data_IF_031031191266
#
_entry.id   IF_031031191266
#
_cell.length_a   1.000
_cell.length_b   1.000
_cell.length_c   1.000
_cell.angle_alpha   90.00
_cell.angle_beta   90.00
_cell.angle_gamma   90.00
#
_symmetry.space_group_name_H-M   'P 1'
#
loop_
_entity.id
_entity.type
_entity.pdbx_description
1 polymer ?
#
# COMPACT_ATOMS: atom_id res chain seq x y z
N UNK A 1 -8.36 27.23 26.73
CA UNK A 1 -7.75 27.48 25.41
C UNK A 1 -6.21 27.52 25.36
N UNK A 2 -5.53 26.51 25.58
CA UNK A 2 -3.97 26.96 25.04
C UNK A 2 -3.54 26.11 24.71
N UNK A 3 -3.16 25.41 23.79
CA UNK A 3 -2.52 24.18 23.19
C UNK A 3 -1.79 23.78 21.84
N UNK A 4 -2.45 25.17 20.93
CA UNK A 4 -1.48 24.99 19.41
C UNK A 4 -0.83 25.92 18.96
N UNK A 5 0.46 26.20 19.86
CA UNK A 5 1.73 26.85 19.87
C UNK A 5 3.06 25.82 19.79
N UNK A 6 3.61 25.23 18.76
CA UNK A 6 4.64 24.81 18.89
C UNK A 6 4.60 23.19 18.28
N UNK A 7 3.63 22.91 17.56
CA UNK A 7 3.51 21.47 16.72
C UNK A 7 4.10 21.52 15.57
N UNK A 8 4.65 20.63 15.27
CA UNK A 8 4.82 20.56 13.39
C UNK A 8 3.68 19.81 12.95
N UNK A 9 3.87 19.50 11.69
CA UNK A 9 2.91 19.07 10.41
C UNK A 9 2.56 17.77 11.22
N UNK A 10 3.61 16.81 11.17
CA UNK A 10 3.38 15.65 11.72
C UNK A 10 2.80 15.16 12.71
N UNK A 11 2.24 15.96 13.90
CA UNK A 11 1.62 15.78 14.78
C UNK A 11 0.29 16.18 14.60
N UNK A 12 -0.26 17.27 13.73
CA UNK A 12 -1.31 17.77 13.52
C UNK A 12 -1.97 16.46 12.83
N UNK A 13 -1.24 16.09 11.88
CA UNK A 13 -1.93 14.50 10.90
C UNK A 13 -1.99 13.21 12.09
N UNK A 14 -1.24 13.37 12.90
CA UNK A 14 -1.48 12.29 13.99
C UNK A 14 -2.43 12.70 14.65
N UNK A 15 -3.34 13.63 15.69
CA UNK A 15 -4.32 14.38 16.59
C UNK A 15 -5.24 14.32 15.46
N UNK A 16 -4.97 14.95 13.99
CA UNK A 16 -6.28 14.82 12.89
C UNK A 16 -6.98 13.35 12.70
N UNK A 17 -6.34 12.54 12.80
CA UNK A 17 -6.47 10.86 12.56
C UNK A 17 -7.04 10.72 13.52
N UNK A 18 -6.62 10.54 14.92
CA UNK A 18 -7.14 10.31 16.12
C UNK A 18 -8.72 10.60 17.05
N UNK A 19 -8.11 12.06 16.44
CA UNK A 19 -10.23 12.56 16.24
C UNK A 19 -10.44 12.02 15.51
N UNK A 20 -10.57 11.59 13.98
CA UNK A 20 -11.31 10.96 13.34
C UNK A 20 -11.57 9.60 13.59
N UNK A 21 -10.76 8.51 14.53
CA UNK A 21 -10.94 7.68 15.32
C UNK A 21 -11.89 7.53 16.03
N UNK A 22 -11.70 8.83 17.20
CA UNK A 22 -12.49 8.69 18.19
C UNK A 22 -14.07 9.08 17.82
N UNK A 23 -14.46 9.72 16.38
CA UNK A 23 -15.36 10.03 16.19
C UNK A 23 -16.09 9.56 14.83
N UNK A 24 -15.27 7.69 14.48
CA UNK A 24 -15.72 7.00 13.48
C UNK A 24 -17.21 6.35 13.16
N UNK A 25 -18.04 6.60 14.54
CA UNK A 25 -19.20 6.58 14.38
C UNK A 25 -20.39 7.23 13.67
N UNK A 26 -19.84 8.70 13.53
CA UNK A 26 -20.07 9.93 12.76
C UNK A 26 -20.10 9.65 11.31
N UNK A 27 -18.88 8.72 11.08
CA UNK A 27 -18.14 8.30 9.43
C UNK A 27 -19.33 7.73 9.53
N UNK A 28 -19.23 6.33 10.10
CA UNK A 28 -20.44 5.26 9.24
C UNK A 28 -21.68 5.18 9.30
N UNK A 29 -21.64 6.29 10.30
CA UNK A 29 -23.53 6.85 10.00
C UNK A 29 -23.68 7.53 8.44
N UNK A 30 -22.79 8.26 8.24
CA UNK A 30 -23.05 9.13 7.08
C UNK A 30 -22.79 8.53 5.94
N UNK A 31 -21.75 7.60 5.71
CA UNK A 31 -21.59 6.39 4.66
C UNK A 31 -22.89 5.56 4.59
N UNK A 32 -23.59 5.07 5.69
CA UNK A 32 -24.72 4.04 5.34
C UNK A 32 -25.53 4.53 5.11
N UNK A 33 -26.54 6.13 4.95
CA UNK A 33 -27.33 6.57 4.64
C UNK A 33 -27.04 7.29 3.02
N UNK A 34 -25.91 6.31 2.21
CA UNK A 34 -25.58 6.61 1.23
C UNK A 34 -26.15 5.99 0.46
N UNK A 35 -26.98 5.96 -0.64
CA UNK A 35 -27.39 5.06 -2.28
C UNK A 35 -26.32 4.69 -3.18
N UNK A 36 -25.24 5.09 -2.47
CA UNK A 36 -24.18 5.15 -4.15
C UNK A 36 -23.59 2.97 -3.96
N UNK A 37 -23.19 2.38 -5.16
CA UNK A 37 -22.99 0.99 -4.93
C UNK A 37 -21.38 1.58 -5.03
N UNK A 38 -20.36 2.56 -5.15
CA UNK A 38 -19.28 2.46 -4.78
C UNK A 38 -18.65 3.75 -4.19
N UNK A 39 -17.74 3.56 -2.65
CA UNK A 39 -17.27 4.97 -1.86
C UNK A 39 -15.95 4.56 -2.42
N UNK A 40 -15.38 5.80 -2.79
CA UNK A 40 -13.42 5.74 -2.93
C UNK A 40 -13.24 6.76 -1.60
N UNK A 41 -12.48 6.29 -0.67
CA UNK A 41 -12.18 6.66 0.29
C UNK A 41 -10.87 7.48 0.07
N UNK A 42 -10.39 8.85 0.19
CA UNK A 42 -9.10 9.07 0.18
C UNK A 42 -8.23 8.88 1.30
N UNK A 43 -7.07 8.82 1.52
CA UNK A 43 -6.33 8.40 2.40
C UNK A 43 -5.28 9.81 2.94
N UNK A 44 -4.92 10.02 3.52
CA UNK A 44 -3.83 11.00 3.91
C UNK A 44 -2.56 10.43 3.45
N UNK A 45 -1.73 11.68 2.94
CA UNK A 45 -1.08 11.44 2.11
C UNK A 45 0.36 10.97 2.76
N UNK A 46 0.65 10.39 4.13
CA UNK A 46 1.34 9.80 5.00
C UNK A 46 0.56 8.47 5.09
N UNK A 47 1.12 7.31 4.44
CA UNK A 47 0.77 5.69 4.45
C UNK A 47 0.86 5.19 6.31
N UNK A 48 2.44 5.83 6.68
CA UNK A 48 2.13 5.25 8.31
C UNK A 48 1.48 5.63 9.14
N UNK A 49 0.67 6.79 9.27
CA UNK A 49 -0.12 7.56 9.92
C UNK A 49 -1.35 6.51 9.94
N UNK A 50 -1.94 6.73 8.36
CA UNK A 50 -2.81 5.61 8.22
C UNK A 50 -2.91 4.39 8.33
N UNK A 51 -1.97 3.95 8.06
CA UNK A 51 -1.86 2.11 7.83
C UNK A 51 -1.24 1.61 8.96
N UNK A 52 -0.02 2.35 9.73
CA UNK A 52 0.69 1.53 10.59
C UNK A 52 0.05 2.03 12.06
N UNK A 53 -0.75 2.79 12.20
CA UNK A 53 -0.84 3.14 13.52
C UNK A 53 -2.83 2.82 14.07
N UNK A 54 -2.80 3.02 15.14
CA UNK A 54 -4.31 2.34 15.86
C UNK A 54 -5.85 3.06 15.39
N UNK A 55 -5.50 4.20 15.06
CA UNK A 55 -6.72 5.40 14.48
C UNK A 55 -6.89 4.66 13.01
N UNK A 56 -6.17 4.39 12.46
CA UNK A 56 -6.55 3.84 10.76
C UNK A 56 -6.86 2.67 10.70
N UNK A 57 -6.66 2.44 11.79
CA UNK A 57 -7.06 0.03 11.85
C UNK A 57 -8.60 0.35 12.59
N UNK A 58 -9.08 1.47 13.45
CA UNK A 58 -10.44 1.26 14.00
C UNK A 58 -10.89 1.88 12.71
N UNK A 59 -10.86 2.88 11.70
CA UNK A 59 -11.74 3.40 10.84
C UNK A 59 -11.44 1.94 9.76
N UNK A 60 -10.74 1.49 9.65
CA UNK A 60 -10.79 0.51 8.69
C UNK A 60 -11.96 -0.93 9.09
N UNK A 61 -11.60 -0.88 10.48
CA UNK A 61 -12.31 -2.35 11.43
C UNK A 61 -14.08 -1.47 11.15
N UNK A 62 -14.18 -0.64 11.30
CA UNK A 62 -15.66 -0.06 11.05
C UNK A 62 -16.22 0.15 10.08
N UNK A 63 -15.40 0.61 9.09
CA UNK A 63 -15.81 0.47 7.74
C UNK A 63 -15.97 -1.22 7.07
N UNK A 64 -15.08 -2.56 7.52
CA UNK A 64 -15.36 -3.62 7.19
C UNK A 64 -16.76 -4.27 7.65
N UNK A 65 -17.03 -3.55 8.87
CA UNK A 65 -18.56 -4.01 9.60
C UNK A 65 -19.43 -3.76 8.46
N UNK A 66 -19.63 -2.52 7.84
CA UNK A 66 -21.10 -2.70 7.09
C UNK A 66 -20.71 -2.61 5.64
N UNK A 67 -19.22 -2.52 4.93
CA UNK A 67 -19.33 -2.58 3.71
C UNK A 67 -18.19 -3.76 3.25
N UNK A 68 -18.39 -4.10 1.99
CA UNK A 68 -16.78 -4.79 1.62
C UNK A 68 -15.53 -3.80 1.32
N UNK A 69 -14.55 -4.08 1.93
CA UNK A 69 -13.39 -2.88 1.73
C UNK A 69 -12.66 -3.70 1.43
N UNK A 70 -11.58 -3.25 0.43
CA UNK A 70 -10.43 -3.32 -0.08
C UNK A 70 -9.41 -2.28 -0.38
N UNK A 71 -8.29 -1.83 -0.36
CA UNK A 71 -7.51 -1.01 -0.11
C UNK A 71 -6.86 -1.02 -1.77
N UNK A 72 -6.14 0.07 -2.27
CA UNK A 72 -4.86 0.16 -3.10
C UNK A 72 -4.00 0.85 -2.78
N UNK A 73 -2.39 0.14 -2.73
CA UNK A 73 -1.46 0.61 -2.71
C UNK A 73 -0.33 0.79 -3.49
N UNK A 74 -0.84 2.04 -3.49
CA UNK A 74 0.04 2.99 -5.06
C UNK A 74 1.31 3.24 -5.00
N UNK A 75 2.29 2.27 -5.55
CA UNK A 75 4.04 2.16 -5.79
C UNK A 75 4.12 3.47 -6.88
N UNK A 76 4.46 4.58 -6.60
CA UNK A 76 4.74 5.56 -6.98
C UNK A 76 5.95 5.41 -7.96
N UNK A 77 6.54 6.23 -9.54
CA UNK A 77 7.53 6.20 -10.28
C UNK A 77 8.42 6.79 -9.38
N UNK A 78 9.82 6.40 -9.54
CA UNK A 78 11.18 6.94 -9.25
C UNK A 78 12.16 6.82 -10.00
N UNK A 79 12.95 7.81 -10.82
CA UNK A 79 13.19 8.33 -11.73
C UNK A 79 14.74 6.84 -11.77
N UNK A 80 15.19 6.95 -10.60
CA UNK A 80 16.10 5.77 -9.96
C UNK A 80 15.83 4.92 -9.41
N UNK A 81 14.62 4.28 -9.43
CA UNK A 81 13.86 3.16 -8.89
C UNK A 81 14.95 1.67 -8.83
N UNK A 82 15.53 0.90 -8.30
CA UNK A 82 15.99 -0.53 -8.53
C UNK A 82 15.20 -1.56 -8.23
N UNK A 83 15.60 -2.69 -8.78
CA UNK A 83 14.79 -3.70 -8.21
C UNK A 83 14.69 -3.92 -6.70
N UNK A 84 15.81 -3.82 -6.27
CA UNK A 84 15.73 -3.71 -4.26
C UNK A 84 14.49 -2.90 -4.10
N UNK A 85 14.14 -1.73 -4.52
CA UNK A 85 13.29 -0.84 -4.03
C UNK A 85 11.82 -1.26 -4.43
N UNK A 86 11.95 -1.87 -5.46
CA UNK A 86 10.60 -2.77 -5.64
C UNK A 86 9.73 -4.02 -4.95
N UNK A 87 11.10 -4.94 -4.63
CA UNK A 87 10.83 -5.67 -3.34
C UNK A 87 10.67 -5.49 -2.16
N UNK A 88 10.90 -4.52 -1.99
CA UNK A 88 10.98 -3.95 -0.07
C UNK A 88 9.30 -3.19 -0.39
N UNK A 89 9.13 -2.46 -1.81
CA UNK A 89 7.68 -1.76 -1.65
C UNK A 89 6.57 -2.82 -2.05
N UNK A 90 6.93 -3.50 -2.66
CA UNK A 90 5.64 -4.96 -2.53
C UNK A 90 5.62 -5.52 -1.22
N UNK A 91 6.84 -6.11 -0.07
CA UNK A 91 6.96 -6.18 1.19
C UNK A 91 6.17 -5.30 2.51
N UNK A 92 6.71 -3.88 2.14
CA UNK A 92 5.60 -2.88 2.44
C UNK A 92 4.27 -3.41 2.17
N UNK A 93 3.68 -3.12 0.92
CA UNK A 93 1.98 -3.55 0.40
C UNK A 93 1.40 -4.59 1.59
N UNK A 94 2.49 -5.68 1.69
CA UNK A 94 2.08 -6.55 2.06
C UNK A 94 2.04 -6.84 3.89
N UNK A 95 2.77 -5.98 4.31
CA UNK A 95 2.59 -5.16 5.92
C UNK A 95 1.50 -4.87 5.96
N UNK A 96 1.13 -3.63 5.37
CA UNK A 96 -0.05 -2.78 4.88
C UNK A 96 -1.57 -3.74 5.32
N UNK A 97 -1.41 -4.99 3.95
CA UNK A 97 -2.49 -5.53 4.21
C UNK A 97 -2.77 -6.80 5.32
N UNK A 98 -1.49 -6.68 6.29
CA UNK A 98 -1.45 -7.61 7.50
C UNK A 98 -2.29 -6.39 8.31
N UNK A 99 -1.82 -5.31 8.81
CA UNK A 99 -2.07 -4.41 9.56
C UNK A 99 -3.62 -3.81 9.84
N UNK A 100 -4.16 -4.09 8.44
CA UNK A 100 -5.08 -3.12 8.25
C UNK A 100 -6.63 -4.73 7.74
N UNK A 101 -6.05 -5.78 8.18
CA UNK A 101 -6.68 -7.01 8.00
C UNK A 101 -7.87 -6.80 6.95
N UNK A 102 -7.57 -6.13 5.62
CA UNK A 102 -8.49 -6.34 4.06
C UNK A 102 -7.66 -6.55 3.32
N UNK A 103 -8.23 -7.28 1.92
CA UNK A 103 -7.34 -7.31 0.62
C UNK A 103 -6.45 -5.88 0.11
N UNK A 104 -5.51 -5.65 0.18
CA UNK A 104 -4.65 -4.57 -0.11
C UNK A 104 -3.95 -5.28 -1.99
N UNK A 105 -4.16 -4.31 -2.88
CA UNK A 105 -4.28 -4.13 -4.44
C UNK A 105 -2.63 -3.73 -4.47
N UNK A 106 -1.79 -4.27 -5.10
CA UNK A 106 -0.69 -3.38 -5.14
C UNK A 106 -0.39 -2.88 -6.32
N UNK A 107 -0.27 -1.73 -6.66
CA UNK A 107 -0.75 -0.44 -7.99
C UNK A 107 0.85 -0.17 -7.81
N UNK A 108 1.24 -0.61 -9.39
CA UNK A 108 2.70 0.70 -10.03
C UNK A 108 1.90 1.68 -10.64
N UNK A 109 2.18 2.93 -9.92
CA UNK A 109 1.48 4.05 -10.04
C UNK A 109 2.44 5.28 -11.69
N UNK A 110 1.45 5.96 -12.38
CA UNK A 110 2.22 6.81 -13.18
C UNK A 110 2.98 5.70 -14.37
N UNK A 111 2.61 4.75 -14.76
CA UNK A 111 3.24 4.14 -15.90
C UNK A 111 3.80 4.43 -16.65
N UNK A 112 3.18 5.78 -17.55
CA UNK A 112 3.96 6.44 -18.76
C UNK A 112 5.15 6.95 -18.26
N UNK A 113 5.29 7.47 -17.04
CA UNK A 113 7.01 7.65 -16.50
C UNK A 113 7.99 6.59 -16.59
N UNK A 114 7.65 5.33 -16.41
CA UNK A 114 8.22 4.21 -16.77
C UNK A 114 9.28 4.65 -17.94
N UNK A 115 10.26 4.29 -18.33
CA UNK A 115 11.19 4.46 -19.69
C UNK A 115 11.53 2.50 -19.59
N UNK A 116 11.56 2.11 -18.35
CA UNK A 116 12.39 0.93 -18.72
C UNK A 116 10.97 -0.20 -18.02
N UNK A 117 10.53 -1.20 -18.78
CA UNK A 117 9.71 -1.73 -18.11
C UNK A 117 9.86 -2.67 -17.52
N UNK A 118 11.05 -3.54 -17.35
CA UNK A 118 11.58 -4.20 -16.48
C UNK A 118 11.20 -4.35 -15.26
N UNK A 119 10.97 -3.38 -14.66
CA UNK A 119 10.50 -3.12 -13.10
C UNK A 119 9.30 -3.63 -13.27
N UNK A 120 8.65 -2.79 -13.88
CA UNK A 120 7.12 -2.92 -14.16
C UNK A 120 6.45 -4.64 -14.37
N UNK A 121 7.87 -5.46 -15.02
CA UNK A 121 7.23 -6.42 -15.11
C UNK A 121 8.52 -7.28 -13.52
N UNK A 122 9.03 -7.16 -13.19
CA UNK A 122 9.09 -7.75 -12.01
C UNK A 122 8.32 -7.25 -11.26
N UNK A 123 7.56 -6.31 -10.81
CA UNK A 123 6.74 -6.04 -10.00
C UNK A 123 5.62 -7.29 -10.25
N UNK A 124 5.30 -7.26 -11.71
CA UNK A 124 4.12 -8.57 -11.98
C UNK A 124 4.38 -10.11 -11.48
N UNK A 125 5.68 -10.38 -11.92
CA UNK A 125 5.87 -11.26 -11.64
C UNK A 125 6.23 -11.81 -9.82
N UNK A 126 6.80 -10.95 -9.52
CA UNK A 126 6.64 -10.81 -7.38
C UNK A 126 5.56 -11.05 -7.08
N UNK A 127 4.25 -10.97 -7.63
CA UNK A 127 2.46 -10.71 -7.10
C UNK A 127 1.80 -11.68 -8.35
N UNK A 128 2.72 -12.56 -9.03
CA UNK A 128 2.22 -13.74 -9.87
C UNK A 128 2.19 -14.82 -9.58
N UNK A 129 3.97 -14.76 -8.46
CA UNK A 129 4.32 -16.25 -8.29
C UNK A 129 5.30 -16.39 -9.17
N UNK A 130 5.77 -15.71 -10.58
CA UNK A 130 6.72 -16.10 -11.44
C UNK A 130 8.15 -15.23 -11.24
N UNK A 131 8.56 -16.01 -9.54
CA UNK A 131 9.93 -15.93 -9.64
C UNK A 131 10.99 -16.18 -10.51
N UNK A 132 10.99 -16.60 -11.56
CA UNK A 132 12.52 -16.71 -11.89
C UNK A 132 12.91 -15.77 -13.07
N UNK A 133 12.48 -15.12 -13.80
CA UNK A 133 12.60 -14.08 -14.23
C UNK A 133 12.95 -12.67 -13.40
N UNK A 134 12.30 -12.52 -12.25
CA UNK A 134 13.15 -11.58 -11.05
C UNK A 134 14.30 -12.32 -10.94
N UNK A 135 14.65 -13.72 -10.69
CA UNK A 135 16.02 -14.07 -9.65
C UNK A 135 16.86 -13.50 -11.06
N UNK A 136 16.78 -13.76 -12.32
CA UNK A 136 17.66 -13.58 -13.85
C UNK A 136 17.99 -11.88 -13.35
N UNK A 137 16.99 -11.30 -13.21
CA UNK A 137 17.45 -9.18 -12.40
C UNK A 137 18.23 -9.90 -11.38
N UNK A 138 18.17 -10.51 -10.66
CA UNK A 138 18.55 -10.27 -9.42
C UNK A 138 20.16 -10.46 -9.52
N UNK A 139 20.14 -11.85 -9.72
CA UNK A 139 21.88 -12.36 -10.06
C UNK A 139 22.35 -11.42 -10.52
N UNK A 140 22.05 -10.44 -11.75
CA UNK A 140 23.07 -9.77 -12.53
C UNK A 140 23.74 -8.41 -11.75
N UNK A 141 22.97 -7.96 -11.28
CA UNK A 141 23.19 -6.69 -10.40
C UNK A 141 23.64 -6.53 -8.85
N UNK A 142 23.15 -7.63 -8.05
CA UNK A 142 23.38 -7.28 -6.61
C UNK A 142 24.28 -8.18 -5.74
N UNK A 143 25.19 -9.55 -6.68
CA UNK A 143 25.93 -9.99 -5.86
C UNK A 143 25.93 -11.12 -4.58
N UNK A 144 26.78 -10.58 -3.36
CA UNK A 144 25.68 -11.91 -2.77
C UNK A 144 24.55 -11.10 -1.89
N UNK A 145 23.73 -9.99 -1.90
CA UNK A 145 22.81 -9.99 -1.64
C UNK A 145 21.71 -10.58 -2.73
N UNK A 146 21.89 -11.12 -3.73
CA UNK A 146 20.99 -12.14 -5.00
C UNK A 146 20.27 -12.79 -4.23
N UNK A 147 21.29 -13.59 -3.60
CA UNK A 147 20.39 -15.01 -2.41
C UNK A 147 19.29 -14.43 -1.76
N UNK A 148 19.77 -13.40 -0.93
CA UNK A 148 18.78 -12.81 0.07
C UNK A 148 17.04 -11.91 -0.51
N UNK A 149 17.34 -11.31 -1.44
CA UNK A 149 16.86 -11.02 -2.19
C UNK A 149 15.68 -11.99 -3.31
N UNK A 150 16.52 -13.30 -3.53
CA UNK A 150 15.67 -14.22 -4.13
C UNK A 150 14.55 -14.75 -2.51
N UNK A 151 15.20 -15.15 -1.94
CA UNK A 151 14.25 -15.55 -0.51
C UNK A 151 13.32 -14.73 -0.25
N UNK A 152 13.38 -13.27 -0.14
CA UNK A 152 12.53 -12.76 -0.08
C UNK A 152 11.31 -12.37 -1.04
N UNK A 153 11.75 -12.91 -2.71
CA UNK A 153 10.48 -12.30 -3.70
C UNK A 153 9.91 -13.88 -3.30
N UNK A 154 10.71 -15.40 -2.97
CA UNK A 154 10.03 -16.22 -2.78
C UNK A 154 9.13 -16.14 -1.79
N UNK A 155 9.08 -15.44 -0.48
CA UNK A 155 8.06 -15.09 0.55
C UNK A 155 7.10 -14.62 -0.11
N UNK A 156 7.54 -13.63 -0.69
CA UNK A 156 6.28 -12.49 -1.39
C UNK A 156 4.87 -13.74 -1.97
N UNK A 157 6.08 -14.34 -2.87
CA UNK A 157 4.98 -15.20 -4.24
C UNK A 157 4.35 -16.13 -2.99
N UNK A 158 4.60 -16.71 -1.80
CA UNK A 158 3.71 -17.33 -1.34
C UNK A 158 2.72 -16.87 -0.51
N UNK A 159 3.29 -15.32 -0.09
CA UNK A 159 1.77 -14.72 0.56
C UNK A 159 0.62 -14.29 -0.53
N UNK A 160 1.23 -14.85 -1.61
CA UNK A 160 -0.39 -13.92 -2.66
C UNK A 160 -1.36 -14.78 -2.46
N UNK A 161 -2.29 -14.07 -2.15
CA UNK A 161 -3.85 -14.19 -2.34
C UNK A 161 -3.70 -14.05 -3.54
N UNK A 162 -5.08 -14.67 -4.33
CA UNK A 162 -5.25 -14.21 -5.85
C UNK A 162 -5.80 -12.97 -6.09
N UNK A 163 -4.63 -11.86 -6.11
CA UNK A 163 -4.91 -10.74 -6.41
C UNK A 163 -4.65 -10.09 -7.74
N UNK A 164 -5.63 -9.87 -8.43
CA UNK A 164 -5.07 -9.26 -9.93
C UNK A 164 -4.41 -8.25 -10.00
N UNK A 165 -3.42 -8.32 -10.42
CA UNK A 165 -2.22 -6.89 -10.31
C UNK A 165 -3.23 -6.31 -11.66
N UNK A 166 -3.85 -4.91 -11.76
CA UNK A 166 -3.89 -4.18 -12.88
C UNK A 166 -3.02 -2.97 -12.52
N UNK A 167 -2.46 -3.00 -14.19
CA UNK A 167 -1.89 -1.77 -14.26
C UNK A 167 -2.56 -0.55 -15.07
N UNK A 168 -2.37 0.51 -14.03
CA UNK A 168 -2.98 2.12 -13.31
C UNK A 168 -2.25 2.70 -14.81
N UNK A 169 -3.00 3.57 -15.47
CA UNK A 169 -2.33 4.73 -16.26
C UNK A 169 -3.13 5.91 -15.85
N UNK A 170 -2.47 6.94 -15.27
CA UNK A 170 -3.27 8.45 -15.10
C UNK A 170 -3.38 8.57 -16.20
N UNK A 171 -4.45 9.33 -17.41
CA UNK A 171 -4.89 9.90 -17.94
C UNK A 171 -4.54 11.86 -17.47
#
# INVERSE_FOLDING_TARGET
>A
MNGFRGIGPQWCFDKGYEILAERVDELIESIAESDCDYIVIDTPGQMEVFALRWAGRIVVGELKRIMNLAGVFLADHEPERELIDSITTAFLSKIVELKLEIPIIPVLNKLDLWKDNSIAKAWQDLFQGDIKECYSLIKGNYGVLSDLLFELSEALASFSSPIRVIPYISL
#
